data_IF_400275856387
#
_entry.id   IF_400275856387
#
_cell.length_a   1.000
_cell.length_b   1.000
_cell.length_c   1.000
_cell.angle_alpha   90.00
_cell.angle_beta   90.00
_cell.angle_gamma   90.00
#
_symmetry.space_group_name_H-M   'P 1'
#
loop_
_entity.id
_entity.type
_entity.pdbx_description
1 polymer ?
#
# COMPACT_ATOMS: atom_id res chain seq x y z
N UNK A 1 45.54 -14.25 3.35
CA UNK A 1 44.19 -15.31 3.20
C UNK A 1 43.31 -14.43 4.70
N UNK A 2 43.91 -14.31 5.75
CA UNK A 2 42.76 -13.29 7.19
C UNK A 2 42.35 -11.89 6.78
N UNK A 3 43.05 -11.54 5.75
CA UNK A 3 42.76 -10.55 5.49
C UNK A 3 41.71 -9.90 4.43
N UNK A 4 41.88 -11.24 3.16
CA UNK A 4 40.92 -11.32 2.58
C UNK A 4 39.59 -11.86 2.59
N UNK A 5 39.24 -12.96 3.84
CA UNK A 5 38.24 -13.31 4.77
C UNK A 5 37.31 -12.28 5.39
N UNK A 6 38.20 -11.76 6.20
CA UNK A 6 37.67 -10.12 6.91
C UNK A 6 37.03 -9.50 6.20
N UNK A 7 37.76 -9.01 4.70
CA UNK A 7 36.99 -8.02 3.72
C UNK A 7 35.46 -8.75 3.47
N UNK A 8 35.79 -9.90 3.03
CA UNK A 8 34.70 -10.73 2.26
C UNK A 8 33.23 -10.74 3.70
N UNK A 9 33.31 -11.19 4.59
CA UNK A 9 32.72 -11.14 5.79
C UNK A 9 32.11 -9.95 5.97
N UNK A 10 32.70 -8.28 5.80
CA UNK A 10 32.46 -7.09 5.95
C UNK A 10 31.31 -7.35 5.08
N UNK A 11 31.21 -7.49 3.88
CA UNK A 11 30.41 -7.30 2.61
C UNK A 11 29.55 -7.85 2.99
N UNK A 12 29.48 -9.12 3.19
CA UNK A 12 28.39 -9.66 3.24
C UNK A 12 27.66 -9.50 4.23
N UNK A 13 28.16 -9.20 5.60
CA UNK A 13 27.04 -7.91 6.50
C UNK A 13 26.55 -7.24 5.88
N UNK A 14 27.13 -6.69 5.17
CA UNK A 14 26.24 -5.44 4.59
C UNK A 14 25.39 -5.71 3.62
N UNK A 15 25.10 -6.36 2.94
CA UNK A 15 24.18 -7.22 2.25
C UNK A 15 23.44 -7.93 2.51
N UNK A 16 23.45 -8.24 3.91
CA UNK A 16 22.48 -8.56 4.95
C UNK A 16 21.82 -7.78 5.45
N UNK A 17 22.14 -6.75 5.45
CA UNK A 17 21.69 -5.56 6.28
C UNK A 17 20.93 -5.02 5.16
N UNK A 18 21.54 -4.96 3.79
CA UNK A 18 20.80 -4.08 3.11
C UNK A 18 19.32 -5.16 3.14
N UNK A 19 19.59 -6.44 2.81
CA UNK A 19 18.56 -7.38 2.42
C UNK A 19 17.27 -7.05 3.86
N UNK A 20 17.97 -7.27 5.24
CA UNK A 20 16.75 -6.81 5.89
C UNK A 20 16.60 -5.55 6.05
N UNK A 21 16.95 -4.54 6.39
CA UNK A 21 15.82 -3.36 5.42
C UNK A 21 14.87 -3.23 4.27
N UNK A 22 15.40 -3.56 3.24
CA UNK A 22 14.30 -3.70 2.59
C UNK A 22 13.43 -4.51 2.95
N UNK A 23 13.36 -5.66 3.39
CA UNK A 23 12.26 -6.76 3.76
C UNK A 23 11.48 -5.92 4.55
N UNK A 24 11.75 -5.55 5.77
CA UNK A 24 11.09 -4.70 6.72
C UNK A 24 10.30 -4.16 6.20
N UNK A 25 11.04 -3.07 5.39
CA UNK A 25 10.11 -1.27 5.02
C UNK A 25 9.16 -2.16 3.67
N UNK A 26 9.04 -3.37 3.36
CA UNK A 26 8.46 -4.23 2.35
C UNK A 26 7.65 -4.78 2.88
N UNK A 27 7.64 -5.67 3.80
CA UNK A 27 6.43 -6.07 4.96
C UNK A 27 6.01 -5.80 5.63
N UNK A 28 6.41 -4.62 6.15
CA UNK A 28 5.18 -3.68 7.57
C UNK A 28 4.63 -2.39 6.59
N UNK A 29 5.08 -1.95 4.79
CA UNK A 29 3.98 -1.14 4.20
C UNK A 29 3.24 -2.42 3.80
N UNK A 30 3.41 -3.12 3.01
CA UNK A 30 2.75 -4.49 2.31
C UNK A 30 1.80 -4.91 3.54
N UNK A 31 1.96 -5.09 4.69
CA UNK A 31 0.63 -5.85 5.37
C UNK A 31 -0.43 -4.46 6.26
N UNK A 32 0.16 -3.36 6.40
CA UNK A 32 -0.42 -2.46 6.87
C UNK A 32 -1.08 -1.87 5.65
N UNK A 33 -0.72 -1.80 4.50
CA UNK A 33 -1.83 -1.68 3.44
C UNK A 33 -2.62 -2.72 2.65
N UNK A 34 -2.07 -3.99 3.00
CA UNK A 34 -3.34 -4.89 2.97
C UNK A 34 -4.50 -4.98 4.24
N UNK A 35 -3.80 -4.96 5.08
CA UNK A 35 -4.84 -4.83 6.04
C UNK A 35 -6.14 -3.79 6.10
N UNK A 36 -5.51 -2.30 6.30
CA UNK A 36 -6.45 -1.21 6.23
C UNK A 36 -7.75 -1.98 4.62
N UNK A 37 -7.01 -2.15 3.58
CA UNK A 37 -7.71 -2.85 2.44
C UNK A 37 -8.70 -3.31 2.34
N UNK A 38 -8.54 -4.73 3.36
CA UNK A 38 -9.66 -5.75 3.41
C UNK A 38 -10.67 -4.99 4.54
N UNK A 39 -9.83 -4.12 5.59
CA UNK A 39 -10.85 -3.86 6.60
C UNK A 39 -12.13 -2.88 5.70
N UNK A 40 -11.34 -1.79 5.04
CA UNK A 40 -12.51 -0.99 4.06
C UNK A 40 -13.09 -1.37 3.34
N UNK A 41 -12.74 -2.68 2.54
CA UNK A 41 -13.67 -3.37 1.66
C UNK A 41 -14.77 -4.31 2.31
N UNK A 42 -14.02 -4.66 3.56
CA UNK A 42 -15.00 -5.46 4.10
C UNK A 42 -16.35 -4.35 4.72
N UNK A 43 -15.94 -3.31 4.84
CA UNK A 43 -16.70 -2.03 5.89
C UNK A 43 -17.72 -1.76 4.46
N UNK A 44 -17.54 -1.51 3.66
CA UNK A 44 -18.15 -1.53 2.28
C UNK A 44 -18.85 -2.10 1.40
N UNK A 45 -18.92 -3.44 1.29
CA UNK A 45 -19.13 -4.55 0.89
C UNK A 45 -20.72 -4.69 2.43
N UNK A 46 -20.52 -4.39 3.50
CA UNK A 46 -21.46 -4.99 4.31
C UNK A 46 -22.61 -4.01 4.13
N UNK A 47 -21.85 -2.73 4.09
CA UNK A 47 -22.96 -1.60 3.99
C UNK A 47 -23.74 -1.99 2.56
N UNK A 48 -22.97 -2.08 1.28
CA UNK A 48 -23.96 -2.57 0.45
C UNK A 48 -24.81 -3.68 0.36
N UNK A 49 -24.60 -4.62 0.82
CA UNK A 49 -25.14 -5.66 1.10
C UNK A 49 -26.52 -5.16 2.15
N UNK A 50 -25.80 -4.60 3.26
CA UNK A 50 -27.34 -4.08 4.31
C UNK A 50 -28.23 -3.12 3.11
N UNK A 51 -27.73 -1.82 2.23
CA UNK A 51 -28.36 -1.39 1.49
C UNK A 51 -29.69 -2.42 0.90
N UNK A 52 -28.80 -2.98 -0.35
CA UNK A 52 -29.78 -3.77 -1.01
C UNK A 52 -30.72 -4.49 -0.28
N UNK A 53 -30.36 -5.47 0.77
CA UNK A 53 -30.98 -6.11 1.89
C UNK A 53 -32.17 -5.09 2.30
N UNK A 54 -32.48 -4.18 1.96
CA UNK A 54 -33.57 -2.74 2.93
C UNK A 54 -34.13 -2.25 1.60
N UNK A 55 -33.88 -3.12 0.02
CA UNK A 55 -34.54 -1.67 -1.04
C UNK A 55 -35.81 -1.65 -0.85
N UNK A 56 -36.76 -2.48 -0.36
CA UNK A 56 -38.53 -2.41 -0.04
C UNK A 56 -39.17 -1.29 0.49
N UNK A 57 -37.30 -0.84 1.46
CA UNK A 57 -38.03 -0.14 2.61
C UNK A 57 -37.50 1.59 2.33
N UNK A 58 -36.36 1.20 1.34
CA UNK A 58 -35.21 2.41 1.00
C UNK A 58 -36.57 3.77 0.25
N UNK A 59 -37.74 3.68 -0.57
CA UNK A 59 -38.65 4.78 -0.46
C UNK A 59 -39.36 5.63 0.42
N UNK A 60 -39.71 4.74 1.65
CA UNK A 60 -40.09 5.29 2.78
C UNK A 60 -39.63 5.52 3.73
N UNK A 61 -37.92 5.44 3.93
CA UNK A 61 -37.38 6.08 4.59
C UNK A 61 -36.31 6.57 4.46
N UNK A 62 -36.16 8.63 4.44
CA UNK A 62 -35.34 8.84 3.82
C UNK A 62 -33.90 9.10 4.32
N UNK A 63 -33.53 7.82 5.90
CA UNK A 63 -32.30 8.03 6.40
C UNK A 63 -31.97 6.79 5.74
N UNK A 64 -32.52 5.40 5.40
CA UNK A 64 -31.59 4.60 4.68
C UNK A 64 -31.52 4.98 2.95
N UNK A 65 -32.34 5.92 2.49
CA UNK A 65 -31.86 6.41 0.96
C UNK A 65 -30.74 7.34 1.34
N UNK A 66 -30.83 8.01 1.96
CA UNK A 66 -29.74 9.30 2.00
C UNK A 66 -28.33 8.93 3.02
N UNK A 67 -29.06 8.21 4.02
CA UNK A 67 -28.01 8.22 5.40
C UNK A 67 -27.13 7.22 4.20
N UNK A 68 -27.18 6.09 4.34
CA UNK A 68 -26.21 5.06 4.34
C UNK A 68 -25.22 5.56 3.04
N UNK A 69 -25.39 5.21 1.89
CA UNK A 69 -25.00 6.19 0.68
C UNK A 69 -23.85 7.27 0.99
N UNK A 70 -24.14 8.39 1.96
CA UNK A 70 -23.66 9.09 2.35
C UNK A 70 -22.35 8.91 3.49
N UNK A 71 -22.87 7.87 4.29
CA UNK A 71 -21.70 7.15 5.57
C UNK A 71 -21.05 6.33 4.20
N UNK A 72 -21.07 5.19 3.35
CA UNK A 72 -20.62 5.10 2.00
C UNK A 72 -19.82 5.75 1.66
N UNK A 73 -19.89 6.83 1.08
CA UNK A 73 -19.07 8.24 0.26
C UNK A 73 -17.85 8.39 1.64
N UNK A 74 -18.19 9.01 2.41
CA UNK A 74 -17.53 8.96 3.62
C UNK A 74 -16.10 8.23 4.18
N UNK A 75 -16.44 7.05 4.16
CA UNK A 75 -15.53 5.78 4.67
C UNK A 75 -14.78 5.28 3.37
N UNK A 76 -15.49 5.85 1.78
CA UNK A 76 -14.63 5.90 1.08
C UNK A 76 -13.46 6.58 0.81
N UNK A 77 -14.12 7.85 1.36
CA UNK A 77 -12.85 9.14 1.12
C UNK A 77 -11.91 9.29 1.94
N UNK A 78 -12.08 8.64 3.49
CA UNK A 78 -11.17 7.75 4.57
C UNK A 78 -10.38 7.03 4.04
N UNK A 79 -10.37 6.22 3.15
CA UNK A 79 -9.70 4.78 2.42
C UNK A 79 -8.90 5.77 1.98
N UNK A 80 -9.16 6.72 0.89
CA UNK A 80 -8.12 7.40 -0.28
C UNK A 80 -7.14 8.18 0.53
N UNK A 81 -7.43 8.87 1.65
CA UNK A 81 -7.10 9.56 2.53
C UNK A 81 -6.11 8.26 2.95
N UNK A 82 -6.46 7.92 3.63
CA UNK A 82 -5.38 7.24 4.28
C UNK A 82 -3.96 5.98 3.18
N UNK A 83 -4.81 6.07 2.14
CA UNK A 83 -3.90 5.42 0.68
C UNK A 83 -3.01 6.56 0.55
N UNK A 84 -3.05 7.82 0.56
CA UNK A 84 -2.05 8.88 0.04
C UNK A 84 -1.35 8.84 1.47
N UNK A 85 -1.51 8.53 2.56
CA UNK A 85 -0.53 8.65 3.55
C UNK A 85 0.63 7.47 3.58
N UNK A 86 -0.55 6.52 3.21
CA UNK A 86 0.64 5.01 2.65
C UNK A 86 1.41 5.48 1.70
N UNK A 87 1.13 5.73 1.08
CA UNK A 87 2.15 6.05 -0.53
C UNK A 87 3.34 7.27 0.01
N UNK A 88 2.82 7.91 0.57
CA UNK A 88 4.14 9.16 1.37
C UNK A 88 4.96 8.25 1.93
N UNK A 89 4.53 7.77 2.99
CA UNK A 89 4.98 6.44 3.76
C UNK A 89 6.20 5.60 2.97
N UNK A 90 5.53 4.83 1.81
CA UNK A 90 6.53 4.21 1.27
C UNK A 90 7.42 5.05 0.44
N UNK A 91 7.41 5.99 -0.43
CA UNK A 91 8.24 7.39 -0.81
C UNK A 91 9.50 7.72 0.45
N UNK A 92 9.02 7.62 1.47
CA UNK A 92 10.18 8.18 2.06
C UNK A 92 10.72 6.57 2.44
N UNK A 93 10.30 5.71 2.49
CA UNK A 93 10.91 4.12 2.62
C UNK A 93 11.68 3.61 1.86
N UNK A 94 11.20 4.20 0.64
CA UNK A 94 12.33 4.31 -0.98
C UNK A 94 13.36 4.67 -1.15
N UNK A 95 13.38 6.17 -0.70
CA UNK A 95 14.40 6.95 -0.68
C UNK A 95 15.97 6.15 0.80
N UNK A 96 15.67 5.80 1.81
CA UNK A 96 16.38 5.13 2.75
C UNK A 96 16.88 3.79 2.59
N UNK A 97 16.12 3.09 1.58
CA UNK A 97 16.27 1.79 0.58
C UNK A 97 17.54 1.68 0.38
N UNK A 98 17.23 3.14 -1.19
CA UNK A 98 18.13 4.05 -2.05
C UNK A 98 19.49 4.21 -1.58
N UNK A 99 19.34 4.69 0.03
CA UNK A 99 20.55 5.67 0.40
C UNK A 99 21.43 4.28 1.10
N UNK A 100 20.81 3.15 1.41
CA UNK A 100 21.66 1.78 1.57
C UNK A 100 22.01 1.06 0.31
N UNK A 101 21.28 1.13 -0.63
CA UNK A 101 21.54 0.43 -1.66
C UNK A 101 23.13 0.96 -2.11
N UNK A 102 22.68 2.29 -2.24
CA UNK A 102 24.13 3.05 -2.99
C UNK A 102 25.70 2.98 -1.79
N UNK A 103 25.29 2.71 -0.65
CA UNK A 103 26.47 2.48 0.25
C UNK A 103 27.04 1.94 -0.15
N UNK A 104 26.12 0.31 -0.41
CA UNK A 104 26.51 -1.39 -0.61
C UNK A 104 27.06 -0.89 -1.81
N UNK A 105 26.72 -0.64 -2.72
CA UNK A 105 27.58 -0.37 -4.34
C UNK A 105 28.63 0.10 -4.51
N UNK A 106 29.14 1.20 -3.59
CA UNK A 106 29.78 2.05 -3.51
C UNK A 106 31.19 0.96 -2.70
N UNK A 107 30.64 0.55 -1.54
CA UNK A 107 31.40 -1.03 -1.46
C UNK A 107 31.89 -1.73 -2.57
N UNK A 108 30.95 -2.37 -2.86
CA UNK A 108 31.00 -3.31 -3.53
C UNK A 108 32.15 -2.90 -4.97
N UNK A 109 32.22 -1.67 -5.12
CA UNK A 109 33.53 -1.43 -5.98
C UNK A 109 34.44 -1.31 -5.59
N UNK A 110 34.49 -0.52 -4.40
CA UNK A 110 35.92 -0.65 -3.53
C UNK A 110 36.63 -1.85 -4.00
N UNK A 111 35.89 -2.79 -3.96
CA UNK A 111 36.77 -4.05 -4.09
C UNK A 111 36.69 -5.04 -5.20
N UNK A 112 36.53 -4.35 -6.59
CA UNK A 112 36.27 -4.97 -8.07
C UNK A 112 35.12 -5.51 -8.39
N UNK A 113 33.90 -5.62 -7.36
CA UNK A 113 33.26 -6.30 -7.56
C UNK A 113 31.60 -5.58 -8.29
N UNK A 114 30.98 -6.06 -9.43
CA UNK A 114 29.72 -5.16 -9.55
C UNK A 114 28.71 -5.27 -9.38
N UNK A 115 28.42 -4.38 -8.88
CA UNK A 115 26.79 -4.83 -7.54
C UNK A 115 25.98 -3.96 -8.94
N UNK A 116 25.06 -4.86 -9.81
CA UNK A 116 24.24 -4.80 -10.43
C UNK A 116 22.56 -5.16 -9.93
N UNK A 117 21.31 -3.99 -9.14
CA UNK A 117 20.27 -4.59 -8.61
C UNK A 117 19.28 -3.65 -9.92
N UNK A 118 18.66 -4.93 -10.52
CA UNK A 118 17.23 -4.71 -11.36
C UNK A 118 15.95 -4.57 -10.27
N UNK A 119 16.14 -3.55 -9.55
CA UNK A 119 14.93 -3.44 -9.02
C UNK A 119 13.82 -3.80 -9.56
N UNK A 120 12.73 -4.46 -9.68
CA UNK A 120 11.68 -5.05 -10.04
C UNK A 120 10.30 -4.31 -9.49
N UNK A 121 10.48 -2.55 -9.98
CA UNK A 121 9.65 -1.84 -10.25
C UNK A 121 8.05 -2.01 -10.08
N UNK A 122 7.97 -3.24 -10.97
CA UNK A 122 6.68 -2.80 -11.65
C UNK A 122 5.65 -3.82 -10.78
N UNK A 123 5.70 -4.75 -9.67
CA UNK A 123 4.85 -4.97 -8.72
C UNK A 123 4.48 -4.23 -7.81
N UNK A 124 5.40 -3.68 -7.26
CA UNK A 124 4.93 -2.06 -6.31
C UNK A 124 4.06 -1.31 -6.88
N UNK A 125 4.33 -0.68 -7.86
CA UNK A 125 3.45 0.30 -8.19
C UNK A 125 2.19 -0.36 -8.89
N UNK A 126 1.67 -1.15 -9.15
CA UNK A 126 0.95 -2.06 -9.50
C UNK A 126 0.08 -2.25 -8.66
N UNK A 127 0.31 -2.64 -7.50
CA UNK A 127 0.09 -2.74 -5.64
C UNK A 127 -0.45 -1.34 -5.27
N UNK A 128 0.28 -0.18 -5.77
CA UNK A 128 0.15 1.49 -5.56
C UNK A 128 -1.07 1.56 -6.00
N UNK A 129 -0.89 1.65 -7.20
CA UNK A 129 -2.24 2.70 -8.35
C UNK A 129 -3.54 2.08 -7.84
N UNK A 130 -3.56 0.70 -7.97
CA UNK A 130 -5.18 -0.32 -7.62
C UNK A 130 -5.18 -0.07 -6.25
N UNK A 131 -4.40 -0.72 -5.35
CA UNK A 131 -5.40 -0.71 -4.07
C UNK A 131 -5.57 0.54 -3.02
N UNK A 132 -4.29 1.33 -3.29
CA UNK A 132 -4.70 2.69 -2.60
C UNK A 132 -5.71 3.79 -3.31
N UNK A 133 -5.46 3.61 -4.21
CA UNK A 133 -6.39 5.16 -5.26
C UNK A 133 -7.58 4.75 -5.96
N UNK A 134 -7.45 3.66 -6.85
CA UNK A 134 -8.44 2.81 -7.70
C UNK A 134 -9.88 2.65 -7.21
N UNK A 135 -9.17 1.22 -6.08
CA UNK A 135 -10.35 1.15 -5.32
C UNK A 135 -11.32 2.01 -4.50
N UNK A 136 -10.79 2.84 -3.74
CA UNK A 136 -11.35 3.99 -2.99
C UNK A 136 -12.57 5.09 -3.97
N UNK A 137 -11.71 5.44 -5.61
CA UNK A 137 -12.66 6.26 -6.31
C UNK A 137 -13.70 5.25 -6.88
N UNK A 138 -13.27 4.01 -7.33
CA UNK A 138 -14.64 2.94 -7.37
C UNK A 138 -15.41 2.64 -6.41
N UNK A 139 -15.36 2.48 -5.22
CA UNK A 139 -16.29 2.41 -4.55
C UNK A 139 -17.11 3.62 -4.21
N UNK A 140 -16.28 4.98 -4.25
CA UNK A 140 -17.26 6.15 -3.94
C UNK A 140 -18.11 6.85 -5.14
N UNK A 141 -17.54 6.58 -6.18
CA UNK A 141 -18.47 6.38 -7.24
C UNK A 141 -19.62 5.41 -7.22
N UNK A 142 -19.58 4.52 -6.77
CA UNK A 142 -20.58 3.51 -6.63
C UNK A 142 -21.60 3.85 -5.76
N UNK A 143 -21.03 4.78 -4.93
CA UNK A 143 -22.05 5.07 -3.84
C UNK A 143 -23.06 6.73 -4.31
N UNK A 144 -21.75 7.09 -4.70
CA UNK A 144 -22.84 8.41 -5.25
C UNK A 144 -23.69 7.89 -6.56
N UNK A 145 -23.66 7.18 -7.28
CA UNK A 145 -24.64 6.32 -8.36
C UNK A 145 -25.77 5.96 -7.77
N UNK A 146 -25.84 5.21 -6.35
CA UNK A 146 -26.81 4.77 -5.64
C UNK A 146 -27.27 6.33 -5.11
N UNK A 147 -26.79 6.76 -4.72
CA UNK A 147 -27.35 8.25 -3.98
C UNK A 147 -28.12 9.11 -4.55
N UNK A 148 -27.86 9.28 -6.00
CA UNK A 148 -28.14 9.83 -7.09
C UNK A 148 -29.87 9.05 -7.54
N UNK A 149 -29.52 7.66 -7.76
CA UNK A 149 -30.17 7.12 -8.58
C UNK A 149 -31.29 6.60 -7.55
N UNK A 150 -31.49 6.44 -6.27
CA UNK A 150 -32.24 5.91 -5.25
C UNK A 150 -33.06 7.67 -5.01
#
# INVERSE_FOLDING_TARGET
MEAESDKFNSVLGELVHYYEVRMVALSEYSDRVWNRFNWFMTVEVAAFGFFFSQAGKIASQSLLQNGIPLVGIIVALLWGLLGAEDYVSMRKHGKITTDVEQKVKEQFERIGLTFDVEVRKSFVNFRQTWLLFLFPCLVAISWVVVFVVT
#
